data_IF_233671572013
#
_entry.id   IF_233671572013
#
_cell.length_a   1.000
_cell.length_b   1.000
_cell.length_c   1.000
_cell.angle_alpha   90.00
_cell.angle_beta   90.00
_cell.angle_gamma   90.00
#
_symmetry.space_group_name_H-M   'P 1'
#
loop_
_entity.id
_entity.type
_entity.pdbx_description
1 polymer ?
#
# COMPACT_ATOMS: atom_id res chain seq x y z
N UNK A 1 26.55 -6.88 -70.68
CA UNK A 1 25.96 -8.60 -70.89
C UNK A 1 25.03 -8.60 -69.44
N UNK A 2 24.05 -8.82 -69.79
CA UNK A 2 22.95 -9.74 -68.59
C UNK A 2 23.42 -11.24 -68.24
N UNK A 3 23.03 -11.26 -66.74
CA UNK A 3 23.04 -12.59 -66.41
C UNK A 3 21.90 -12.62 -65.46
N UNK A 4 20.35 -12.97 -65.40
CA UNK A 4 19.89 -13.05 -64.49
C UNK A 4 20.33 -14.14 -63.55
N UNK A 5 20.37 -14.51 -62.22
CA UNK A 5 20.35 -15.85 -61.25
C UNK A 5 19.23 -15.08 -60.13
N UNK A 6 18.04 -15.35 -60.20
CA UNK A 6 17.18 -15.76 -59.60
C UNK A 6 17.41 -17.24 -58.75
N UNK A 7 17.64 -17.14 -57.44
CA UNK A 7 17.57 -18.49 -56.66
C UNK A 7 16.83 -18.19 -55.17
N UNK A 8 15.90 -18.66 -54.94
CA UNK A 8 15.35 -18.48 -53.80
C UNK A 8 15.69 -19.39 -52.70
N UNK A 9 16.15 -18.94 -51.82
CA UNK A 9 16.37 -20.00 -50.58
C UNK A 9 15.86 -18.91 -49.30
N UNK A 10 14.54 -19.79 -48.36
CA UNK A 10 14.16 -18.91 -47.05
C UNK A 10 15.53 -19.68 -46.16
N UNK A 11 15.90 -19.25 -45.22
CA UNK A 11 16.50 -19.10 -44.25
C UNK A 11 15.42 -18.43 -42.80
N UNK A 12 14.72 -18.50 -42.28
CA UNK A 12 14.55 -17.60 -40.89
C UNK A 12 15.30 -18.24 -40.18
N UNK A 13 16.77 -17.62 -39.53
CA UNK A 13 17.34 -17.88 -38.28
C UNK A 13 16.93 -16.57 -37.42
N UNK A 14 16.77 -16.42 -36.37
CA UNK A 14 15.88 -15.64 -35.44
C UNK A 14 17.02 -16.22 -34.71
N UNK A 15 17.97 -15.91 -33.80
CA UNK A 15 18.67 -16.01 -32.58
C UNK A 15 18.99 -14.33 -32.06
N UNK A 16 18.20 -13.94 -31.14
CA UNK A 16 18.29 -13.17 -30.09
C UNK A 16 19.77 -13.75 -29.76
N UNK A 17 20.97 -12.76 -28.96
CA UNK A 17 22.32 -12.92 -28.13
C UNK A 17 22.39 -12.03 -27.61
N UNK A 18 21.53 -11.49 -26.26
CA UNK A 18 22.34 -11.96 -25.18
C UNK A 18 22.96 -10.68 -24.92
N UNK A 19 22.48 -9.29 -24.01
CA UNK A 19 23.09 -8.55 -22.98
C UNK A 19 21.86 -8.00 -22.54
N UNK A 20 21.31 -9.10 -21.93
CA UNK A 20 20.20 -9.21 -20.93
C UNK A 20 20.53 -8.92 -18.83
N UNK A 21 19.77 -7.42 -19.40
CA UNK A 21 19.71 -6.86 -17.58
C UNK A 21 18.15 -6.19 -17.64
N UNK A 22 17.34 -6.89 -17.66
CA UNK A 22 16.26 -6.19 -17.36
C UNK A 22 16.14 -6.01 -15.86
N UNK A 23 17.23 -4.97 -15.49
CA UNK A 23 16.46 -4.41 -14.50
C UNK A 23 16.52 -2.63 -14.25
N UNK A 24 16.38 -2.15 -14.94
CA UNK A 24 15.44 -0.98 -15.17
C UNK A 24 14.54 -0.92 -14.92
N UNK A 25 13.81 -1.64 -13.25
CA UNK A 25 12.08 -0.83 -13.60
C UNK A 25 12.32 0.51 -14.04
N UNK A 26 11.67 0.92 -15.10
CA UNK A 26 10.60 2.01 -15.57
C UNK A 26 9.43 1.91 -13.92
N UNK A 27 9.97 2.47 -13.15
CA UNK A 27 8.85 3.10 -12.81
C UNK A 27 7.82 4.06 -13.44
N UNK A 28 7.12 3.52 -14.28
CA UNK A 28 6.11 3.89 -14.75
C UNK A 28 5.39 4.52 -12.85
N UNK A 29 5.12 5.50 -13.04
CA UNK A 29 4.28 6.50 -12.06
C UNK A 29 3.19 6.26 -12.22
N UNK A 30 2.84 5.05 -11.91
CA UNK A 30 1.18 4.50 -11.85
C UNK A 30 0.04 5.11 -10.59
N UNK A 31 0.11 6.62 -11.37
CA UNK A 31 -0.92 7.36 -10.32
C UNK A 31 -1.91 6.53 -9.74
N UNK A 32 -2.49 6.47 -8.86
CA UNK A 32 -3.12 5.86 -7.75
C UNK A 32 -4.31 4.65 -8.74
N UNK A 33 -4.75 3.83 -8.11
CA UNK A 33 -5.72 3.28 -9.25
C UNK A 33 -6.72 3.76 -8.86
N UNK A 34 -7.85 3.39 -10.22
CA UNK A 34 -8.63 4.50 -10.45
C UNK A 34 -9.61 4.28 -9.22
N UNK A 35 -9.97 5.09 -8.83
CA UNK A 35 -10.91 5.23 -7.62
C UNK A 35 -10.24 5.07 -6.31
N UNK A 36 -8.89 5.43 -6.09
CA UNK A 36 -8.28 5.99 -5.04
C UNK A 36 -8.03 6.87 -4.69
N UNK A 37 -8.12 7.23 -3.11
CA UNK A 37 -7.96 8.62 -3.02
C UNK A 37 -6.54 9.06 -2.60
N UNK A 38 -6.27 9.92 -3.02
CA UNK A 38 -4.98 10.70 -2.48
C UNK A 38 -4.92 11.53 -1.26
N UNK A 39 -4.13 11.75 -0.41
CA UNK A 39 -4.41 12.44 1.32
C UNK A 39 -2.81 13.61 0.57
N UNK A 40 -3.78 14.83 0.84
CA UNK A 40 -3.12 16.03 1.27
C UNK A 40 -1.81 15.80 1.28
N UNK A 41 -0.78 16.37 0.96
CA UNK A 41 0.57 16.43 1.49
C UNK A 41 0.48 17.53 3.25
N UNK A 42 1.12 17.64 4.14
CA UNK A 42 1.26 18.43 5.44
C UNK A 42 1.24 17.47 6.36
N UNK A 43 0.95 18.31 7.65
CA UNK A 43 1.17 18.15 8.77
C UNK A 43 0.19 17.26 9.29
N UNK A 44 0.18 15.89 9.87
CA UNK A 44 -1.01 14.80 10.41
C UNK A 44 -0.54 14.50 12.13
N UNK A 45 -1.69 14.96 12.53
CA UNK A 45 -2.18 14.44 13.83
C UNK A 45 -2.46 12.98 13.61
N UNK A 46 -1.96 11.83 14.13
CA UNK A 46 -2.58 10.33 14.32
C UNK A 46 -2.55 9.79 15.69
N UNK A 47 -3.24 9.19 15.73
CA UNK A 47 -4.06 8.55 17.01
C UNK A 47 -4.45 6.72 16.72
N UNK A 48 -3.54 6.24 17.51
CA UNK A 48 -3.69 4.76 17.60
C UNK A 48 -4.37 4.23 18.93
N UNK A 49 -5.52 3.63 19.00
CA UNK A 49 -6.01 2.70 19.58
C UNK A 49 -6.14 1.74 19.65
N UNK A 50 -5.77 0.18 20.98
CA UNK A 50 -5.92 -0.87 20.75
C UNK A 50 -6.87 -0.80 21.69
N UNK A 51 -7.22 -2.01 21.18
CA UNK A 51 -8.41 -3.12 22.27
C UNK A 51 -9.59 -2.02 22.32
N UNK A 52 -10.49 -1.82 21.47
CA UNK A 52 -11.79 -0.99 21.81
C UNK A 52 -12.52 -1.35 20.77
N UNK A 53 -14.03 -1.77 20.97
CA UNK A 53 -15.15 -0.95 20.73
C UNK A 53 -15.12 0.02 19.99
N UNK A 54 -16.56 0.07 19.05
CA UNK A 54 -17.22 1.47 18.83
C UNK A 54 -17.11 2.38 19.92
N UNK A 55 -17.54 1.74 21.15
CA UNK A 55 -17.32 2.23 22.60
C UNK A 55 -16.64 3.31 23.11
N UNK A 56 -15.49 3.18 22.59
CA UNK A 56 -14.07 4.05 23.20
C UNK A 56 -13.67 2.97 24.20
N UNK A 57 -13.71 1.87 24.73
CA UNK A 57 -13.37 1.17 26.01
C UNK A 57 -11.87 0.76 25.34
N UNK A 58 -10.98 1.30 24.42
CA UNK A 58 -9.63 1.35 23.84
C UNK A 58 -8.45 1.92 24.43
N UNK A 59 -7.27 1.00 24.82
CA UNK A 59 -6.42 2.16 25.18
C UNK A 59 -5.84 2.66 24.02
N UNK A 60 -5.33 4.17 23.97
CA UNK A 60 -4.60 5.22 23.25
C UNK A 60 -3.11 4.19 23.36
N UNK A 61 -2.76 4.14 22.13
CA UNK A 61 -1.33 3.34 22.22
C UNK A 61 0.01 4.77 21.77
N UNK A 62 -0.60 5.04 20.53
CA UNK A 62 0.34 6.33 20.22
C UNK A 62 -0.64 7.76 19.53
N UNK A 63 -0.04 8.85 19.84
CA UNK A 63 -0.64 10.56 19.31
C UNK A 63 0.25 11.08 19.15
N UNK A 64 0.43 11.32 17.54
CA UNK A 64 1.86 11.65 17.12
C UNK A 64 1.62 12.66 16.26
N UNK A 65 2.26 13.67 15.86
CA UNK A 65 2.39 14.81 14.54
C UNK A 65 3.15 13.26 13.78
N UNK A 66 3.17 13.72 12.46
CA UNK A 66 3.34 13.29 11.33
C UNK A 66 3.70 14.71 9.62
N UNK A 67 4.70 14.83 9.74
CA UNK A 67 5.35 15.04 8.34
C UNK A 67 4.47 13.85 7.15
N UNK A 68 3.74 14.54 5.97
CA UNK A 68 3.48 13.76 4.73
C UNK A 68 3.79 14.50 3.80
N UNK A 69 5.23 13.85 2.98
CA UNK A 69 5.70 14.98 1.72
C UNK A 69 4.93 14.40 0.69
N UNK A 70 5.09 15.17 -0.21
CA UNK A 70 4.14 14.63 -1.57
C UNK A 70 4.99 13.31 -1.89
N UNK A 71 5.78 13.06 -2.18
CA UNK A 71 6.01 11.79 -2.19
C UNK A 71 5.95 10.73 -1.53
N UNK A 72 5.18 10.70 -0.19
CA UNK A 72 4.76 9.89 0.64
C UNK A 72 2.47 9.54 0.18
N UNK A 73 2.49 10.88 -0.45
CA UNK A 73 0.70 10.68 -0.79
C UNK A 73 0.74 10.34 -2.53
N UNK A 74 2.00 10.39 -3.43
CA UNK A 74 2.02 10.80 -4.65
C UNK A 74 1.24 9.37 -5.23
N UNK A 75 1.86 7.81 -4.77
CA UNK A 75 1.02 6.85 -4.94
C UNK A 75 -0.09 6.24 -4.55
N UNK A 76 -1.00 7.12 -4.24
CA UNK A 76 -2.47 6.76 -3.27
C UNK A 76 -2.40 6.15 -2.05
N UNK A 77 -3.59 5.58 -1.49
CA UNK A 77 -4.23 5.23 -0.27
C UNK A 77 -3.41 3.85 -0.15
N UNK A 78 -4.00 3.27 -1.22
CA UNK A 78 -3.30 2.21 -1.17
C UNK A 78 -2.06 1.26 -1.33
N UNK A 79 -1.04 2.21 -1.90
CA UNK A 79 0.30 2.32 -1.85
C UNK A 79 0.79 2.54 -0.47
N UNK A 80 0.64 3.86 0.16
CA UNK A 80 0.89 4.17 1.73
C UNK A 80 0.59 2.94 2.52
N UNK A 81 -0.67 2.41 2.18
CA UNK A 81 -0.89 1.08 3.21
C UNK A 81 -0.31 -0.19 3.18
N UNK A 82 0.07 -0.34 1.99
CA UNK A 82 1.39 -1.26 1.48
C UNK A 82 2.86 -0.96 2.73
N UNK A 83 3.40 0.59 2.54
CA UNK A 83 4.30 0.83 3.13
C UNK A 83 4.51 0.80 4.45
N UNK A 84 3.09 1.33 5.16
CA UNK A 84 3.10 1.28 6.94
C UNK A 84 3.08 -0.20 7.07
N UNK A 85 2.55 -1.36 6.30
CA UNK A 85 2.79 -3.01 6.82
C UNK A 85 3.86 -3.85 6.43
N UNK A 86 4.77 -2.82 5.90
CA UNK A 86 6.02 -3.50 4.94
C UNK A 86 5.44 -3.80 3.94
N UNK A 87 5.54 -3.14 2.74
CA UNK A 87 5.33 -3.32 1.30
C UNK A 87 6.10 -4.86 1.02
N UNK A 88 6.80 -5.40 1.06
CA UNK A 88 7.00 -6.87 0.45
C UNK A 88 6.96 -8.07 1.44
N UNK A 89 6.24 -7.49 2.69
CA UNK A 89 5.29 -8.75 3.51
C UNK A 89 4.28 -9.23 3.24
N UNK A 90 3.55 -7.71 3.48
CA UNK A 90 1.98 -7.74 2.84
C UNK A 90 1.82 -7.49 1.45
N UNK A 91 0.26 -8.05 1.19
CA UNK A 91 -0.21 -7.99 0.28
C UNK A 91 -1.51 -8.15 0.17
N UNK A 92 -2.65 -7.04 -0.66
CA UNK A 92 -4.06 -7.04 -0.65
C UNK A 92 -5.09 -8.45 -1.31
N UNK A 93 -5.44 -9.17 -0.20
CA UNK A 93 -6.43 -9.81 -1.36
C UNK A 93 -7.50 -9.56 -1.59
N UNK A 94 -8.08 -8.41 -0.67
CA UNK A 94 -9.47 -7.68 -1.39
C UNK A 94 -8.59 -6.36 -1.18
N UNK A 95 -9.23 -5.10 -2.07
CA UNK A 95 -9.10 -3.95 -1.75
C UNK A 95 -10.39 -3.24 -2.74
N UNK A 96 -11.05 -2.37 -1.92
CA UNK A 96 -12.55 -1.71 -2.54
C UNK A 96 -12.14 -0.30 -1.70
N UNK A 97 -11.82 0.59 -2.06
CA UNK A 97 -11.80 2.28 -1.92
C UNK A 97 -12.84 2.81 -3.20
N UNK A 98 -14.31 3.33 -2.67
CA UNK A 98 -15.08 3.86 -3.18
C UNK A 98 -15.57 4.64 -2.43
N UNK A 99 -15.84 5.99 -2.96
CA UNK A 99 -16.51 7.22 -2.35
C UNK A 99 -15.83 7.82 -0.87
N UNK A 100 -14.82 7.13 -0.90
CA UNK A 100 -14.39 7.41 0.76
C UNK A 100 -14.30 6.32 1.59
N UNK A 101 -15.33 5.52 1.36
CA UNK A 101 -15.47 4.49 2.11
C UNK A 101 -14.16 3.34 1.53
N UNK A 102 -13.56 3.06 2.52
CA UNK A 102 -12.63 1.49 2.29
C UNK A 102 -12.88 0.17 3.36
N UNK A 103 -12.77 -0.48 2.10
CA UNK A 103 -12.63 -2.19 3.16
C UNK A 103 -12.30 -2.90 2.30
N UNK A 104 -10.97 -3.25 3.06
CA UNK A 104 -9.83 -3.94 2.54
C UNK A 104 -9.12 -5.50 3.63
N UNK A 105 -9.15 -6.50 2.56
CA UNK A 105 -8.25 -7.83 3.97
C UNK A 105 -6.62 -7.68 2.78
N UNK A 106 -5.86 -7.24 3.63
CA UNK A 106 -4.21 -7.53 4.01
C UNK A 106 -3.95 -8.92 4.21
N UNK A 107 -3.33 -9.59 3.56
CA UNK A 107 -2.51 -10.78 4.25
C UNK A 107 -0.78 -10.50 3.67
N UNK A 108 0.07 -10.69 4.92
CA UNK A 108 0.79 -10.37 5.75
C UNK A 108 1.82 -11.69 5.55
N UNK A 109 2.86 -12.29 4.47
CA UNK A 109 3.51 -13.03 5.00
C UNK A 109 4.35 -13.45 6.03
N UNK A 110 3.95 -14.79 6.74
CA UNK A 110 4.55 -15.06 7.76
C UNK A 110 6.15 -15.68 7.36
N UNK A 111 6.77 -15.40 8.50
CA UNK A 111 8.30 -15.91 8.24
C UNK A 111 8.62 -17.25 8.94
N UNK A 112 10.17 -17.27 9.19
CA UNK A 112 10.67 -19.05 10.27
C UNK A 112 9.99 -18.99 12.04
N UNK A 113 10.03 -17.75 11.98
CA UNK A 113 9.42 -17.28 13.62
C UNK A 113 7.89 -16.75 13.70
N UNK A 114 7.54 -16.12 12.95
CA UNK A 114 5.62 -15.64 12.50
C UNK A 114 4.80 -16.44 11.77
N UNK A 115 3.41 -16.97 12.19
CA UNK A 115 3.11 -16.97 11.38
C UNK A 115 2.62 -16.05 9.91
N UNK A 116 1.75 -16.22 9.31
CA UNK A 116 1.09 -15.27 7.72
C UNK A 116 0.03 -14.81 9.05
N UNK A 117 -0.44 -13.25 8.62
CA UNK A 117 -0.89 -12.53 9.65
C UNK A 117 -1.87 -12.10 8.52
N UNK A 118 -3.34 -11.99 9.02
CA UNK A 118 -4.75 -11.39 7.70
C UNK A 118 -5.36 -10.34 8.74
N UNK A 119 -5.37 -9.69 8.35
CA UNK A 119 -5.78 -8.45 8.64
C UNK A 119 -7.33 -7.95 8.19
N UNK A 120 -8.37 -7.24 8.41
CA UNK A 120 -8.65 -6.67 7.60
C UNK A 120 -9.07 -5.24 8.32
N UNK A 121 -9.07 -4.44 6.68
CA UNK A 121 -9.23 -2.74 7.50
C UNK A 121 -10.13 -2.21 6.82
N UNK A 122 -11.09 -1.78 7.41
CA UNK A 122 -12.44 -0.99 6.95
C UNK A 122 -12.68 0.41 7.51
N UNK A 123 -12.88 1.31 7.21
CA UNK A 123 -13.22 2.66 7.63
C UNK A 123 -13.21 4.12 6.42
N UNK A 124 -13.02 4.91 7.04
CA UNK A 124 -12.82 6.03 6.34
C UNK A 124 -11.88 6.72 5.40
N UNK A 125 -11.52 7.00 4.56
CA UNK A 125 -10.75 7.87 3.90
C UNK A 125 -10.91 8.90 3.18
N UNK A 126 -10.39 10.25 3.70
CA UNK A 126 -10.80 11.91 2.87
C UNK A 126 -9.44 11.86 2.27
N UNK A 127 -9.38 13.06 1.60
CA UNK A 127 -7.73 14.08 1.47
C UNK A 127 -7.46 14.84 2.52
N UNK A 128 -7.84 14.91 3.45
CA UNK A 128 -7.43 15.36 4.75
C UNK A 128 -7.28 14.89 6.25
N UNK A 129 -8.21 13.79 6.19
CA UNK A 129 -8.58 12.69 7.04
C UNK A 129 -8.86 11.55 6.99
N UNK A 130 -8.27 10.39 7.96
CA UNK A 130 -8.79 8.93 7.66
C UNK A 130 -8.73 8.04 9.42
N UNK A 131 -10.33 7.63 9.37
CA UNK A 131 -10.56 6.96 10.23
C UNK A 131 -10.64 5.71 10.02
N UNK A 132 -9.58 4.47 10.30
CA UNK A 132 -9.63 3.65 10.02
C UNK A 132 -9.31 2.49 11.36
N UNK A 133 -11.14 1.48 11.17
CA UNK A 133 -10.71 0.30 12.08
C UNK A 133 -10.09 -1.05 11.06
N UNK A 134 -8.28 -1.85 11.95
CA UNK A 134 -7.98 -2.65 11.61
C UNK A 134 -8.29 -3.78 12.91
N UNK A 135 -8.99 -4.75 11.96
CA UNK A 135 -8.95 -6.37 13.07
C UNK A 135 -8.34 -7.29 12.21
N UNK A 136 -7.08 -8.01 13.36
CA UNK A 136 -6.39 -8.76 13.19
C UNK A 136 -6.74 -10.22 13.93
N UNK A 137 -7.33 -11.56 13.19
CA UNK A 137 -8.15 -12.65 13.97
C UNK A 137 -6.37 -13.21 14.06
N UNK A 138 -6.68 -13.94 15.52
CA UNK A 138 -5.75 -14.54 16.24
C UNK A 138 -5.64 -15.77 15.84
N UNK A 139 -4.27 -16.35 15.46
CA UNK A 139 -3.83 -17.52 14.75
C UNK A 139 -3.97 -18.57 15.43
N UNK A 140 -4.61 -18.72 16.79
CA UNK A 140 -5.22 -19.88 17.61
C UNK A 140 -6.74 -19.96 17.96
N UNK A 141 -7.01 -20.82 18.41
CA UNK A 141 -8.68 -21.46 18.81
C UNK A 141 -8.47 -20.21 20.76
N UNK A 142 -8.94 -19.23 20.43
CA UNK A 142 -9.07 -18.84 21.43
C UNK A 142 -7.76 -17.64 21.77
N UNK A 143 -7.05 -17.25 20.74
CA UNK A 143 -5.94 -15.93 20.33
C UNK A 143 -6.89 -14.83 20.49
N UNK A 144 -6.67 -13.88 21.66
CA UNK A 144 -7.01 -13.09 21.41
C UNK A 144 -6.81 -12.21 20.27
N UNK A 145 -8.22 -11.87 19.32
CA UNK A 145 -7.39 -11.25 17.94
C UNK A 145 -7.03 -9.65 18.29
N UNK A 146 -6.76 -8.55 17.67
CA UNK A 146 -6.12 -7.80 18.20
C UNK A 146 -7.05 -6.33 16.92
N UNK A 147 -7.26 -5.68 17.81
CA UNK A 147 -8.78 -4.46 17.31
C UNK A 147 -7.96 -3.14 17.68
N UNK A 148 -7.71 -2.74 16.28
CA UNK A 148 -6.82 -1.28 16.32
C UNK A 148 -7.72 -0.42 15.31
N UNK A 149 -8.09 1.21 16.02
CA UNK A 149 -8.14 1.80 15.45
C UNK A 149 -7.43 2.86 15.10
N UNK A 150 -7.15 3.65 14.16
CA UNK A 150 -6.57 4.73 13.55
C UNK A 150 -6.96 5.43 12.84
N UNK A 151 -6.67 7.02 13.56
CA UNK A 151 -7.30 8.43 13.04
C UNK A 151 -6.04 9.34 12.87
N UNK A 152 -6.41 9.89 11.50
CA UNK A 152 -5.51 11.20 10.98
C UNK A 152 -6.32 11.96 10.65
N UNK A 153 -5.51 13.16 10.86
CA UNK A 153 -6.17 14.35 10.51
C UNK A 153 -5.33 15.72 9.94
N UNK A 154 -5.27 16.12 9.09
CA UNK A 154 -4.21 16.86 8.70
C UNK A 154 -4.56 18.55 9.25
N UNK A 155 -3.86 18.80 10.38
CA UNK A 155 -3.70 20.01 11.11
C UNK A 155 -2.54 21.17 10.60
N UNK A 156 -2.02 21.32 9.67
CA UNK A 156 -1.43 22.38 9.31
C UNK A 156 -0.58 22.15 7.81
N UNK A 157 0.54 22.83 7.78
CA UNK A 157 1.54 22.47 6.64
C UNK A 157 3.10 22.16 7.70
N UNK A 158 3.77 20.94 6.95
CA UNK A 158 4.69 20.94 7.93
C UNK A 158 5.58 22.07 7.61
N UNK A 159 6.41 22.39 8.97
CA UNK A 159 7.62 22.94 9.31
C UNK A 159 8.63 22.42 9.64
N UNK A 160 9.63 23.06 9.69
CA UNK A 160 11.37 22.74 9.52
C UNK A 160 11.60 22.18 10.82
N UNK A 161 10.81 22.06 11.51
CA UNK A 161 10.90 21.21 13.17
C UNK A 161 10.23 19.70 12.77
N UNK A 162 8.89 19.36 11.85
CA UNK A 162 8.22 18.70 11.97
C UNK A 162 9.01 17.49 10.67
N UNK A 163 9.95 17.95 10.36
CA UNK A 163 11.12 17.10 9.06
C UNK A 163 11.92 16.14 9.97
#
# INVERSE_FOLDING_TARGET
MRFVLVGASALALALAACGDYPGAYEEAEAGPPAGDVRIEPGLYRMQITIGGGPDGSGMQYADENQCLAEEDVSGGYREMLLDLQGRDSCRFETYDLADGQLDAVMVCAGDAFQPETRARIAGTVTPEATDLRMTVAGFEEGGAGVDMRVTSERIGDCDDQDA
#
